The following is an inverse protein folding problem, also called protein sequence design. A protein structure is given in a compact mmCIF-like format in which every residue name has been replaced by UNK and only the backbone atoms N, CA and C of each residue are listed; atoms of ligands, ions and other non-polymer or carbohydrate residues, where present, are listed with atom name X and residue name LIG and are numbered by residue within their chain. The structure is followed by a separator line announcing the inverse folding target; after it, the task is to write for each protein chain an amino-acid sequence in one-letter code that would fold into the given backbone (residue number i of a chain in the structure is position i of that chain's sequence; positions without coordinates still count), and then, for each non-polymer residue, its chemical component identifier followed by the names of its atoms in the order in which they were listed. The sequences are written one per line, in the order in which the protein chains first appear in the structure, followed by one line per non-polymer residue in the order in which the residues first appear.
data_IF_953859113661
#
_entry.id   IF_953859113661
#
_cell.length_a   1.000
_cell.length_b   1.000
_cell.length_c   1.000
_cell.angle_alpha   90.00
_cell.angle_beta   90.00
_cell.angle_gamma   90.00
#
_symmetry.space_group_name_H-M   'P 1'
#
loop_
_entity.id
_entity.type
_entity.pdbx_description
1 polymer ?
#
# COMPACT_ATOMS: atom_id res chain seq x y z
N UNK A 1 19.00 16.83 -5.21
CA UNK A 1 18.22 15.65 -6.63
C UNK A 1 17.29 16.10 -6.32
N UNK A 2 16.11 15.91 -7.68
CA UNK A 2 14.61 16.36 -7.99
C UNK A 2 14.33 14.87 -7.40
N UNK A 3 12.99 15.25 -6.91
CA UNK A 3 11.93 14.07 -6.68
C UNK A 3 11.50 13.11 -7.77
N UNK A 4 11.62 14.01 -8.96
CA UNK A 4 11.35 13.67 -10.61
C UNK A 4 12.21 12.78 -11.22
N UNK A 5 13.61 13.22 -10.41
CA UNK A 5 15.06 12.19 -11.31
C UNK A 5 14.93 10.85 -10.36
N UNK A 6 14.72 11.24 -9.34
CA UNK A 6 14.73 9.98 -8.64
C UNK A 6 13.65 9.29 -8.57
N UNK A 7 12.82 9.55 -8.81
CA UNK A 7 11.28 8.41 -9.54
C UNK A 7 11.74 7.91 -10.82
N UNK A 8 11.83 8.54 -11.50
CA UNK A 8 12.11 8.20 -13.02
C UNK A 8 13.55 7.03 -13.30
N UNK A 9 14.31 7.20 -12.36
CA UNK A 9 15.11 5.79 -11.93
C UNK A 9 15.09 5.29 -10.55
N UNK A 10 13.82 4.92 -10.85
CA UNK A 10 13.11 3.96 -9.81
C UNK A 10 13.54 4.20 -8.54
N UNK A 11 14.59 5.24 -7.83
CA UNK A 11 15.17 4.91 -6.43
C UNK A 11 14.10 5.41 -5.48
N UNK A 12 12.49 6.21 -5.61
CA UNK A 12 11.48 6.26 -4.99
C UNK A 12 10.44 5.25 -5.78
N UNK A 13 10.42 4.11 -4.94
CA UNK A 13 9.23 3.23 -5.90
C UNK A 13 8.00 3.54 -4.34
N UNK A 14 7.03 3.69 -4.96
CA UNK A 14 6.09 4.09 -3.92
C UNK A 14 5.43 2.31 -3.25
N UNK A 15 5.55 1.59 -4.21
CA UNK A 15 5.41 0.26 -4.20
C UNK A 15 5.41 -0.68 -2.96
N UNK A 16 7.52 -0.33 -3.31
CA UNK A 16 8.40 -0.84 -2.13
C UNK A 16 8.18 0.25 -0.91
N UNK A 17 7.58 -0.86 0.13
CA UNK A 17 7.18 -0.16 1.82
C UNK A 17 8.68 -1.32 1.98
N UNK A 18 9.60 -0.29 2.55
CA UNK A 18 10.55 -0.84 2.74
C UNK A 18 10.52 -1.60 4.15
N UNK A 19 10.79 -3.12 3.77
CA UNK A 19 10.73 -4.32 5.43
C UNK A 19 11.56 -3.41 7.00
N UNK A 20 11.15 -2.65 6.83
CA UNK A 20 11.54 -1.66 8.36
C UNK A 20 11.19 -3.11 9.03
N UNK A 21 11.48 -3.49 10.08
CA UNK A 21 10.94 -4.24 10.84
C UNK A 21 9.87 -3.81 11.95
N UNK A 22 8.75 -3.77 11.46
CA UNK A 22 7.74 -3.07 12.47
C UNK A 22 7.50 -4.10 13.17
N UNK A 23 8.38 -3.97 14.46
CA UNK A 23 7.70 -5.06 15.41
C UNK A 23 6.57 -5.93 15.64
N UNK A 24 5.41 -4.90 15.13
CA UNK A 24 3.93 -5.10 15.29
C UNK A 24 3.48 -5.48 13.76
N UNK A 25 4.01 -5.61 12.89
CA UNK A 25 3.60 -6.29 11.49
C UNK A 25 4.16 -7.55 11.45
N UNK A 26 5.18 -7.68 12.04
CA UNK A 26 5.65 -8.75 11.62
C UNK A 26 5.28 -9.96 13.12
N UNK A 27 4.84 -9.24 13.84
CA UNK A 27 4.01 -10.37 14.56
C UNK A 27 3.21 -10.64 14.04
N UNK A 28 1.83 -9.67 13.70
CA UNK A 28 0.65 -10.05 12.98
C UNK A 28 1.27 -10.74 11.77
N UNK A 29 2.00 -10.59 10.70
CA UNK A 29 2.16 -12.08 9.83
C UNK A 29 2.76 -13.21 10.44
N UNK A 30 3.29 -13.35 11.65
CA UNK A 30 3.40 -14.62 12.19
C UNK A 30 2.17 -15.40 12.57
N UNK A 31 1.43 -14.10 13.27
CA UNK A 31 0.06 -14.66 13.65
C UNK A 31 -0.68 -15.57 12.28
N UNK A 32 -0.53 -14.81 11.48
CA UNK A 32 -1.27 -14.66 9.83
C UNK A 32 -1.01 -16.25 9.72
N UNK A 33 0.42 -16.58 9.37
CA UNK A 33 1.02 -17.90 8.89
C UNK A 33 0.99 -18.76 10.09
N UNK A 34 1.19 -18.71 10.99
CA UNK A 34 0.74 -20.06 11.80
C UNK A 34 -1.00 -20.13 12.13
N UNK A 35 -1.91 -18.92 11.55
CA UNK A 35 -3.63 -19.66 11.92
C UNK A 35 -3.58 -20.14 10.25
N UNK A 36 -3.04 -19.76 9.42
CA UNK A 36 -2.94 -20.57 8.10
C UNK A 36 -2.61 -21.94 7.93
N UNK A 37 -1.09 -22.09 8.36
CA UNK A 37 -1.00 -23.17 8.32
C UNK A 37 -1.98 -24.41 9.81
N UNK A 38 -2.48 -23.90 10.37
CA UNK A 38 -3.60 -24.72 11.53
C UNK A 38 -4.56 -24.89 10.22
N UNK A 39 -5.29 -23.90 10.41
CA UNK A 39 -6.36 -23.95 9.12
C UNK A 39 -6.03 -25.14 8.09
N UNK A 40 -5.03 -24.84 7.05
CA UNK A 40 -4.78 -25.80 6.21
C UNK A 40 -5.00 -27.23 6.33
N UNK A 41 -4.26 -27.63 7.84
CA UNK A 41 -4.29 -29.32 8.41
C UNK A 41 -5.55 -29.65 8.50
N UNK A 42 -6.70 -28.74 8.53
CA UNK A 42 -7.86 -29.36 9.09
C UNK A 42 -8.63 -29.21 7.80
N UNK A 43 -8.56 -28.73 6.57
CA UNK A 43 -8.74 -28.73 5.41
C UNK A 43 -8.65 -29.71 4.47
N UNK A 44 -9.23 -30.26 3.56
CA UNK A 44 -10.14 -31.26 2.59
C UNK A 44 -8.72 -30.74 1.23
N UNK A 45 -9.10 -31.37 0.32
CA UNK A 45 -8.18 -31.15 -0.61
C UNK A 45 -8.95 -29.92 -1.60
N UNK A 46 -10.11 -30.16 -2.05
CA UNK A 46 -11.46 -29.23 -2.62
C UNK A 46 -11.57 -28.06 -1.47
N UNK A 47 -11.59 -27.93 -0.62
CA UNK A 47 -11.63 -27.08 0.63
C UNK A 47 -10.29 -26.52 0.19
N UNK A 48 -8.76 -26.76 0.12
CA UNK A 48 -7.85 -26.05 -0.04
C UNK A 48 -7.54 -25.30 -1.77
N UNK A 49 -8.05 -26.19 -2.86
CA UNK A 49 -8.23 -25.43 -3.76
C UNK A 49 -8.95 -24.09 -3.69
N UNK A 50 -10.13 -24.09 -2.72
CA UNK A 50 -11.34 -22.83 -2.87
C UNK A 50 -10.29 -21.52 -2.34
N UNK A 51 -9.73 -22.16 -1.00
CA UNK A 51 -8.82 -20.97 -0.08
C UNK A 51 -7.90 -20.39 -0.91
N UNK A 52 -7.45 -21.11 -1.93
CA UNK A 52 -6.40 -20.21 -2.54
C UNK A 52 -6.82 -19.63 -3.31
N UNK A 53 -7.84 -19.88 -4.23
CA UNK A 53 -8.75 -19.22 -5.03
C UNK A 53 -9.33 -17.74 -4.31
N UNK A 54 -9.43 -18.33 -3.04
CA UNK A 54 -9.93 -17.22 -2.29
C UNK A 54 -8.77 -16.22 -2.12
N UNK A 55 -7.75 -17.15 -1.58
CA UNK A 55 -6.45 -15.90 -1.63
C UNK A 55 -5.36 -15.23 -2.90
N UNK A 56 -6.19 -15.90 -4.04
CA UNK A 56 -5.52 -15.25 -4.90
C UNK A 56 -6.67 -14.06 -5.29
N UNK A 57 -7.94 -14.21 -5.07
CA UNK A 57 -8.77 -13.13 -5.43
C UNK A 57 -9.07 -12.10 -4.22
N UNK A 58 -8.67 -12.16 -3.13
CA UNK A 58 -8.25 -11.41 -1.98
C UNK A 58 -7.11 -10.21 -2.30
N UNK A 59 -6.08 -11.27 -2.64
CA UNK A 59 -4.53 -10.59 -3.44
C UNK A 59 -4.90 -9.66 -4.47
N UNK A 60 -5.69 -9.72 -5.49
CA UNK A 60 -6.49 -8.94 -6.51
C UNK A 60 -6.99 -7.99 -6.04
N UNK A 61 -8.10 -7.93 -5.02
CA UNK A 61 -8.71 -6.95 -4.67
C UNK A 61 -8.14 -5.93 -4.02
N UNK A 62 -7.20 -6.23 -3.00
CA UNK A 62 -6.15 -5.72 -2.63
C UNK A 62 -5.39 -4.77 -3.21
N UNK A 63 -4.43 -5.38 -4.32
CA UNK A 63 -3.73 -4.74 -5.42
C UNK A 63 -4.74 -3.39 -6.23
N UNK A 64 -6.09 -3.84 -6.60
CA UNK A 64 -6.83 -2.72 -7.05
C UNK A 64 -7.15 -1.45 -6.25
N UNK A 65 -7.63 -1.53 -4.65
CA UNK A 65 -7.58 -1.11 -4.04
C UNK A 65 -6.59 -0.01 -3.37
N UNK A 66 -5.42 -0.81 -3.37
CA UNK A 66 -4.21 0.44 -3.36
C UNK A 66 -3.71 0.46 -4.45
N UNK A 67 -3.93 0.36 -5.91
CA UNK A 67 -4.06 1.67 -6.84
C UNK A 67 -5.05 2.48 -6.72
N UNK A 68 -5.83 2.20 -6.49
CA UNK A 68 -6.58 3.62 -6.23
C UNK A 68 -6.69 4.48 -5.43
N UNK A 69 -6.16 3.88 -4.33
CA UNK A 69 -5.68 4.82 -3.04
C UNK A 69 -4.53 5.86 -3.15
N UNK A 70 -3.65 4.73 -3.93
CA UNK A 70 -2.51 5.58 -4.15
C UNK A 70 -2.75 6.76 -5.50
N UNK A 71 -3.51 6.52 -6.54
CA UNK A 71 -4.17 7.45 -7.46
C UNK A 71 -4.56 8.71 -6.57
N UNK A 72 -5.70 8.52 -5.29
CA UNK A 72 -6.42 9.26 -4.66
C UNK A 72 -5.51 10.75 -3.86
N UNK A 73 -4.70 9.77 -3.37
CA UNK A 73 -3.81 10.35 -2.57
C UNK A 73 -2.52 11.43 -3.50
N UNK A 74 -2.15 10.82 -4.60
CA UNK A 74 -1.31 11.57 -5.60
C UNK A 74 -2.27 12.72 -5.99
N UNK A 75 -3.64 12.51 -6.48
CA UNK A 75 -4.93 13.96 -6.75
C UNK A 75 -4.80 14.90 -5.82
N UNK A 76 -4.98 14.08 -4.33
CA UNK A 76 -4.93 15.05 -3.48
C UNK A 76 -3.95 15.77 -2.67
N UNK A 77 -2.67 15.53 -3.11
CA UNK A 77 -1.39 16.29 -2.71
C UNK A 77 -0.99 17.22 -3.92
N UNK A 78 -1.70 17.03 -5.22
CA UNK A 78 -1.56 18.11 -6.06
C UNK A 78 -2.53 18.99 -5.82
N UNK A 79 -3.42 18.86 -5.55
CA UNK A 79 -4.75 19.69 -5.16
C UNK A 79 -3.73 20.93 -4.41
N UNK A 80 -3.44 20.31 -2.82
CA UNK A 80 -2.59 21.19 -1.85
C UNK A 80 -1.79 21.68 -2.66
N UNK A 81 -1.05 21.18 -3.65
CA UNK A 81 0.18 22.13 -4.42
C UNK A 81 -0.37 23.22 -4.89
N UNK A 82 -1.61 22.71 -5.69
CA UNK A 82 -2.15 24.47 -6.31
C UNK A 82 -2.62 25.17 -5.83
N UNK A 83 -3.46 25.08 -4.37
CA UNK A 83 -3.79 25.87 -3.18
C UNK A 83 -2.83 26.67 -3.15
N UNK A 84 -1.98 25.92 -2.38
CA UNK A 84 -0.89 27.00 -2.14
C UNK A 84 -0.15 28.05 -3.03
N UNK A 85 -0.32 27.74 -4.15
CA UNK A 85 -0.20 29.29 -5.26
C UNK A 85 -1.25 29.57 -5.63
N UNK A 86 -2.46 28.92 -5.42
CA UNK A 86 -3.66 30.26 -6.12
C UNK A 86 -3.99 31.35 -5.33
N UNK A 87 -3.08 31.95 -4.90
CA UNK A 87 -3.36 33.55 -4.56
C UNK A 87 -4.12 33.65 -3.24
N UNK A 88 -3.54 33.55 -1.86
CA UNK A 88 -3.51 34.62 -1.07
C UNK A 88 -2.37 35.64 -1.68
N UNK A 89 -2.63 36.90 -1.81
CA UNK A 89 -1.95 38.49 -1.77
C UNK A 89 -1.59 38.02 0.13
N UNK A 90 -0.61 37.43 0.43
CA UNK A 90 -0.04 38.16 1.63
C UNK A 90 -1.06 37.61 3.03
N UNK A 91 -0.47 35.90 3.35
CA UNK A 91 -0.96 36.29 4.75
C UNK A 91 0.50 36.17 5.66
N UNK A 92 1.38 36.99 5.21
CA UNK A 92 2.63 37.56 5.83
C UNK A 92 2.91 38.75 5.05
N UNK A 93 1.96 40.15 4.95
CA UNK A 93 2.41 41.18 4.86
C UNK A 93 2.84 42.18 6.39
N UNK A 94 4.78 42.42 6.15
CA UNK A 94 5.25 42.60 6.91
C UNK A 94 5.14 44.30 6.71
#
# INVERSE_FOLDING_TARGET
MKVLEEFWYGNINPMERPFQSQRKFDKVFRLLTKNEEELLKNLNEQEKELFDKVKTCYDEMIQITDCQTFIKGFKLGARFFIECFENDADIFDE
#
